data_IF_777684424736
#
_entry.id   IF_777684424736
#
_cell.length_a   1.000
_cell.length_b   1.000
_cell.length_c   1.000
_cell.angle_alpha   90.00
_cell.angle_beta   90.00
_cell.angle_gamma   90.00
#
_symmetry.space_group_name_H-M   'P 1'
#
loop_
_entity.id
_entity.type
_entity.pdbx_description
1 polymer ?
#
# COMPACT_ATOMS: atom_id res chain seq x y z
N UNK A 1 15.44 -6.49 15.99
CA UNK A 1 14.86 -5.24 15.77
C UNK A 1 13.38 -5.47 15.26
N UNK A 2 12.29 -5.11 16.08
CA UNK A 2 11.05 -5.40 15.49
C UNK A 2 10.40 -3.94 14.56
N UNK A 3 10.24 -4.55 13.55
CA UNK A 3 9.49 -4.33 12.34
C UNK A 3 8.18 -3.55 12.64
N UNK A 4 8.12 -2.27 13.14
CA UNK A 4 7.04 -1.54 12.84
C UNK A 4 6.46 -1.34 11.65
N UNK A 5 4.76 -1.53 11.86
CA UNK A 5 3.92 -1.39 10.78
C UNK A 5 3.37 -0.46 10.05
N UNK A 6 3.48 -0.51 8.71
CA UNK A 6 3.53 0.92 8.16
C UNK A 6 2.34 1.19 8.27
N UNK A 7 1.67 2.65 8.79
CA UNK A 7 0.38 2.85 9.28
C UNK A 7 -0.06 4.30 7.89
N UNK A 8 -1.60 4.10 7.58
CA UNK A 8 -2.17 5.06 7.13
C UNK A 8 -1.66 6.44 7.77
N UNK A 9 -1.81 6.61 9.48
CA UNK A 9 -1.90 7.67 9.39
C UNK A 9 -0.31 8.47 8.92
N UNK A 10 0.47 7.66 8.95
CA UNK A 10 1.83 7.90 8.67
C UNK A 10 2.55 8.65 7.33
N UNK A 11 1.73 7.57 6.58
CA UNK A 11 1.49 8.27 5.04
C UNK A 11 0.78 9.16 4.98
N UNK A 12 -0.81 9.62 5.34
CA UNK A 12 -1.42 10.45 5.35
C UNK A 12 -0.13 11.88 5.56
N UNK A 13 -0.04 11.60 7.09
CA UNK A 13 1.04 12.89 7.44
C UNK A 13 2.08 13.24 6.93
N UNK A 14 2.87 12.65 6.07
CA UNK A 14 3.85 12.75 5.31
C UNK A 14 3.16 13.40 3.60
N UNK A 15 2.12 12.85 3.49
CA UNK A 15 1.83 13.62 2.36
C UNK A 15 0.83 15.36 2.62
N UNK A 16 1.09 15.57 3.77
CA UNK A 16 0.30 16.64 4.28
C UNK A 16 1.20 17.17 4.55
N UNK A 17 2.43 17.30 5.32
CA UNK A 17 3.56 17.90 6.12
C UNK A 17 4.60 18.18 4.75
N UNK A 18 5.05 17.36 3.65
CA UNK A 18 6.14 17.10 2.76
C UNK A 18 5.51 18.20 1.62
N UNK A 19 6.80 17.55 0.40
CA UNK A 19 6.91 18.10 -0.55
C UNK A 19 5.10 18.17 -1.35
N UNK A 20 4.47 16.60 -0.92
CA UNK A 20 3.14 16.43 -1.59
C UNK A 20 1.94 17.03 -1.41
N UNK A 21 2.58 18.40 -0.29
CA UNK A 21 1.48 18.55 0.32
C UNK A 21 0.53 19.85 -0.36
N UNK A 22 0.80 20.31 -1.37
CA UNK A 22 -0.20 21.10 -2.28
C UNK A 22 -0.98 19.97 -3.06
N UNK A 23 -0.67 19.28 -3.69
CA UNK A 23 -1.21 18.42 -4.17
C UNK A 23 -2.49 17.63 -3.47
N UNK A 24 -1.80 16.98 -2.33
CA UNK A 24 -2.81 16.39 -1.63
C UNK A 24 -4.23 17.79 -0.91
N UNK A 25 -3.65 19.08 -0.87
CA UNK A 25 -4.77 19.71 -0.48
C UNK A 25 -5.65 20.30 -1.51
N UNK A 26 -4.99 20.11 -2.90
CA UNK A 26 -5.99 20.39 -4.20
C UNK A 26 -6.68 19.36 -4.08
N UNK A 27 -6.15 17.94 -3.81
CA UNK A 27 -7.41 16.50 -4.46
C UNK A 27 -8.11 16.72 -3.52
N UNK A 28 -8.16 16.94 -2.28
CA UNK A 28 -9.26 17.08 -1.14
C UNK A 28 -9.77 18.39 -1.22
N UNK A 29 -9.44 19.26 -1.96
CA UNK A 29 -10.10 20.88 -1.97
C UNK A 29 -10.01 21.09 -0.01
N UNK A 30 -8.94 21.25 0.04
CA UNK A 30 -8.70 21.81 1.47
C UNK A 30 -8.25 23.30 1.81
N UNK A 31 -8.15 23.87 2.43
CA UNK A 31 -7.30 25.15 2.78
C UNK A 31 -6.54 24.74 3.83
N UNK A 32 -5.34 25.56 4.25
CA UNK A 32 -3.95 25.29 5.13
C UNK A 32 -5.21 25.03 6.79
N UNK A 33 -6.24 25.84 6.93
CA UNK A 33 -6.57 25.55 8.32
C UNK A 33 -7.32 24.59 8.36
N UNK A 34 -7.46 23.62 7.39
CA UNK A 34 -8.59 22.00 7.03
C UNK A 34 -7.58 21.06 7.77
N UNK A 35 -6.32 21.57 6.86
CA UNK A 35 -4.74 20.46 7.04
C UNK A 35 -4.20 20.60 8.20
N UNK A 36 -4.21 21.77 9.06
CA UNK A 36 -3.89 22.02 10.18
C UNK A 36 -5.08 21.67 11.24
N UNK A 37 -5.89 21.65 10.93
CA UNK A 37 -7.54 20.38 11.82
C UNK A 37 -7.43 19.28 11.79
N UNK A 38 -6.91 18.57 11.03
CA UNK A 38 -6.79 17.29 10.31
C UNK A 38 -5.19 17.09 11.02
N UNK A 39 -4.43 17.45 10.94
CA UNK A 39 -3.63 16.84 11.91
C UNK A 39 -3.27 16.96 13.45
N UNK A 40 -4.02 17.90 13.73
CA UNK A 40 -4.24 18.17 14.75
C UNK A 40 -5.19 17.17 15.90
N UNK A 41 -5.92 16.43 14.75
CA UNK A 41 -7.31 15.88 15.19
C UNK A 41 -8.35 16.11 15.39
N UNK A 42 -8.82 17.28 15.08
CA UNK A 42 -9.37 18.55 15.38
C UNK A 42 -10.44 18.49 14.53
N UNK A 43 -10.35 17.30 12.94
CA UNK A 43 -11.31 17.00 11.85
C UNK A 43 -10.89 15.90 11.52
N UNK A 44 -12.08 15.27 10.79
CA UNK A 44 -12.12 13.50 10.18
C UNK A 44 -11.89 13.89 8.90
N UNK A 45 -12.16 12.44 8.10
CA UNK A 45 -12.30 12.79 6.59
C UNK A 45 -13.13 12.41 6.36
N UNK A 46 -14.38 13.19 5.54
CA UNK A 46 -15.43 12.93 4.99
C UNK A 46 -15.43 11.89 3.99
N UNK A 47 -16.11 11.25 3.58
CA UNK A 47 -15.98 9.34 2.90
C UNK A 47 -15.93 9.92 1.02
N UNK A 48 -16.07 10.71 0.71
CA UNK A 48 -15.93 11.58 -0.78
C UNK A 48 -14.72 11.81 -0.84
N UNK A 49 -13.45 12.38 -0.18
CA UNK A 49 -12.43 13.03 0.27
C UNK A 49 -11.55 11.54 0.35
N UNK A 50 -11.77 10.43 1.23
CA UNK A 50 -10.51 9.45 1.16
C UNK A 50 -9.98 8.98 0.03
N UNK A 51 -10.57 8.47 -1.00
CA UNK A 51 -9.94 7.80 -1.88
C UNK A 51 -8.80 9.05 -2.60
N UNK A 52 -9.56 10.18 -3.09
CA UNK A 52 -8.89 11.08 -3.60
C UNK A 52 -7.51 11.73 -2.34
N UNK A 53 -7.61 11.72 -1.15
CA UNK A 53 -6.22 11.81 0.02
C UNK A 53 -5.34 10.65 -0.13
N UNK A 54 -5.81 9.22 -0.13
CA UNK A 54 -4.89 8.19 -0.23
C UNK A 54 -4.29 8.29 -1.22
N UNK A 55 -4.97 8.51 -2.71
CA UNK A 55 -4.50 8.65 -4.04
C UNK A 55 -2.94 9.77 -3.77
N UNK A 56 -3.40 10.98 -3.51
CA UNK A 56 -2.28 11.99 -3.58
C UNK A 56 -0.97 11.52 -2.74
N UNK A 57 -1.32 10.49 -2.01
CA UNK A 57 -0.39 10.22 -0.73
C UNK A 57 0.84 8.96 -1.31
N UNK A 58 0.18 8.41 -2.67
CA UNK A 58 0.35 7.45 -3.61
C UNK A 58 0.52 6.18 -2.84
N UNK A 59 -0.71 6.20 -2.25
CA UNK A 59 -1.16 4.22 -2.50
C UNK A 59 -2.04 4.06 -2.75
N UNK A 60 -2.71 3.00 -3.08
CA UNK A 60 -3.89 2.78 -3.93
C UNK A 60 -4.77 1.16 -2.46
N UNK A 61 -5.86 1.19 -2.80
CA UNK A 61 -6.25 0.41 -2.21
C UNK A 61 -6.57 -1.07 -3.20
N UNK A 62 -6.09 -2.00 -2.30
CA UNK A 62 -6.15 -3.38 -3.06
C UNK A 62 -6.80 -4.78 -2.11
N UNK A 63 -7.44 -5.43 -2.39
CA UNK A 63 -7.74 -6.46 -1.85
C UNK A 63 -6.39 -7.34 -1.28
N UNK A 64 -6.44 -8.12 -0.03
CA UNK A 64 -5.87 -9.13 0.73
C UNK A 64 -5.75 -9.97 -0.86
N UNK A 65 -6.95 -10.86 -1.73
CA UNK A 65 -7.16 -12.13 -2.37
C UNK A 65 -6.06 -11.23 -3.57
N UNK A 66 -5.66 -10.03 -3.77
CA UNK A 66 -4.88 -9.34 -4.85
C UNK A 66 -3.22 -9.93 -4.42
N UNK A 67 -3.01 -9.71 -3.63
CA UNK A 67 -1.85 -9.50 -2.63
C UNK A 67 -1.04 -11.15 -3.03
N UNK A 68 -2.10 -11.76 -2.03
CA UNK A 68 -2.10 -13.35 -2.11
C UNK A 68 -1.81 -13.74 -2.96
N UNK A 69 -2.38 -13.48 -4.40
CA UNK A 69 -2.09 -14.00 -6.01
C UNK A 69 -0.40 -13.17 -6.49
N UNK A 70 -0.23 -11.68 -6.23
CA UNK A 70 1.30 -11.50 -6.02
C UNK A 70 2.24 -12.52 -5.19
N UNK A 71 1.79 -12.72 -3.74
CA UNK A 71 2.64 -13.73 -3.32
C UNK A 71 3.18 -15.14 -3.99
N UNK A 72 1.31 -15.49 -3.94
CA UNK A 72 1.82 -17.22 -4.76
C UNK A 72 2.81 -16.99 -6.07
N UNK A 73 2.64 -15.75 -6.95
CA UNK A 73 3.37 -15.74 -8.24
C UNK A 73 5.11 -16.06 -8.37
N UNK A 74 5.54 -14.73 -6.95
CA UNK A 74 6.51 -14.79 -6.29
C UNK A 74 7.26 -16.33 -6.13
N UNK A 75 6.18 -17.20 -5.24
CA UNK A 75 6.58 -18.39 -4.86
C UNK A 75 6.89 -18.98 -5.56
N UNK A 76 6.11 -19.38 -6.94
CA UNK A 76 6.27 -20.41 -7.80
C UNK A 76 7.00 -20.25 -9.05
N UNK A 77 7.87 -18.82 -8.91
CA UNK A 77 8.54 -18.39 -9.58
C UNK A 77 8.19 -17.42 -10.56
N UNK A 78 7.84 -16.32 -10.74
CA UNK A 78 7.24 -15.43 -12.14
C UNK A 78 8.39 -15.65 -13.22
N UNK A 79 9.63 -15.94 -13.28
CA UNK A 79 10.39 -16.80 -14.22
C UNK A 79 11.43 -18.06 -13.60
N UNK A 80 10.65 -18.59 -12.99
CA UNK A 80 11.26 -20.15 -12.59
C UNK A 80 11.56 -21.34 -13.90
N UNK A 81 12.88 -21.46 -14.06
CA UNK A 81 13.38 -22.35 -15.05
C UNK A 81 12.87 -23.61 -14.98
N UNK A 82 13.25 -23.96 -14.10
CA UNK A 82 12.47 -25.58 -13.83
C UNK A 82 10.84 -25.91 -14.08
N UNK A 83 9.70 -24.96 -13.94
CA UNK A 83 8.78 -25.17 -14.09
C UNK A 83 8.69 -25.10 -15.74
N UNK A 84 9.52 -24.05 -16.90
CA UNK A 84 9.32 -23.82 -17.55
C UNK A 84 9.58 -25.10 -18.36
N UNK A 85 11.05 -25.97 -17.83
CA UNK A 85 11.47 -26.83 -18.12
C UNK A 85 10.70 -28.42 -17.86
N UNK A 86 9.42 -28.52 -17.20
CA UNK A 86 8.96 -29.05 -17.03
C UNK A 86 9.42 -30.19 -15.44
N UNK A 87 10.39 -29.50 -14.45
CA UNK A 87 11.21 -30.06 -13.25
C UNK A 87 10.01 -29.74 -12.27
N UNK A 88 9.12 -29.34 -12.28
CA UNK A 88 8.63 -28.49 -11.06
C UNK A 88 8.99 -27.31 -10.90
N UNK A 89 8.07 -26.56 -9.58
CA UNK A 89 8.47 -25.73 -9.18
C UNK A 89 9.52 -25.35 -8.49
N UNK A 90 10.32 -24.14 -8.82
CA UNK A 90 11.81 -23.60 -7.81
C UNK A 90 11.37 -23.31 -6.16
N UNK A 91 11.54 -24.00 -5.18
CA UNK A 91 11.07 -24.04 -3.80
C UNK A 91 9.76 -25.28 -3.58
N UNK A 92 9.64 -25.69 -4.48
CA UNK A 92 8.56 -27.20 -3.54
C UNK A 92 9.83 -27.79 -3.62
N UNK A 93 10.18 -28.75 -2.26
CA UNK A 93 10.94 -29.95 -2.02
C UNK A 93 9.63 -30.86 -2.59
N UNK A 94 9.39 -31.52 -3.42
CA UNK A 94 8.81 -32.53 -4.23
C UNK A 94 9.89 -33.58 -3.14
N UNK A 95 9.31 -33.77 -2.04
CA UNK A 95 9.93 -34.42 -1.01
C UNK A 95 9.40 -35.16 0.30
N UNK A 96 7.99 -34.21 0.76
CA UNK A 96 6.83 -33.53 2.08
C UNK A 96 6.34 -34.58 2.20
N UNK A 97 5.58 -35.75 1.48
CA UNK A 97 4.69 -36.50 1.28
C UNK A 97 4.93 -38.01 0.18
N UNK A 98 5.78 -38.89 0.68
CA UNK A 98 5.98 -40.30 0.73
C UNK A 98 5.94 -40.66 2.39
#
# INVERSE_FOLDING_TARGET
MKKQPVRIEHALRRALTGPGRQNAMAAVGWDESQVSRFLSGGQGIVIDKIDALFSSSGYRLVSDRYFEAITTLCKVGAHCECARRGLGECGLDVGDEA
#
